data_IF_963464028427
#
_entry.id   IF_963464028427
#
_cell.length_a   1.000
_cell.length_b   1.000
_cell.length_c   1.000
_cell.angle_alpha   90.00
_cell.angle_beta   90.00
_cell.angle_gamma   90.00
#
_symmetry.space_group_name_H-M   'P 1'
#
loop_
_entity.id
_entity.type
_entity.pdbx_description
1 polymer ?
#
# COMPACT_ATOMS: atom_id res chain seq x y z
N UNK A 1 11.55 14.71 -21.50
CA UNK A 1 10.55 14.52 -21.63
C UNK A 1 10.28 12.84 -21.41
N UNK A 2 9.61 12.47 -19.97
CA UNK A 2 9.15 10.99 -19.93
C UNK A 2 8.24 10.70 -20.51
N UNK A 3 7.70 9.81 -21.29
CA UNK A 3 7.09 9.10 -22.08
C UNK A 3 5.27 8.67 -21.38
N UNK A 4 4.20 8.47 -21.83
CA UNK A 4 3.29 7.96 -21.16
C UNK A 4 3.33 6.71 -20.27
N UNK A 5 4.01 6.30 -21.33
CA UNK A 5 4.42 4.33 -19.82
C UNK A 5 5.56 4.97 -18.81
N UNK A 6 6.47 5.55 -18.87
CA UNK A 6 7.02 5.79 -17.66
C UNK A 6 6.67 7.17 -16.52
N UNK A 7 5.54 8.14 -17.14
CA UNK A 7 4.49 8.33 -16.42
C UNK A 7 3.79 7.40 -15.20
N UNK A 8 3.51 6.53 -15.80
CA UNK A 8 2.80 5.57 -15.12
C UNK A 8 3.42 4.22 -14.40
N UNK A 9 4.33 4.18 -15.08
CA UNK A 9 4.97 3.43 -14.19
C UNK A 9 5.64 4.12 -12.71
N UNK A 10 6.04 5.75 -12.82
CA UNK A 10 6.34 6.39 -12.03
C UNK A 10 5.42 6.25 -11.02
N UNK A 11 3.88 6.52 -10.98
CA UNK A 11 2.66 7.02 -10.35
C UNK A 11 2.43 5.02 -9.74
N UNK A 12 2.15 4.16 -10.47
CA UNK A 12 2.48 2.60 -9.85
C UNK A 12 3.43 2.69 -8.37
N UNK A 13 4.69 2.88 -9.33
CA UNK A 13 5.73 2.40 -7.76
C UNK A 13 5.40 3.96 -6.90
N UNK A 14 4.82 4.82 -7.04
CA UNK A 14 4.75 5.54 -5.94
C UNK A 14 3.54 4.85 -5.25
N UNK A 15 2.98 4.76 -5.78
CA UNK A 15 1.33 4.33 -4.65
C UNK A 15 1.61 3.31 -4.56
N UNK A 16 2.26 2.26 -4.87
CA UNK A 16 2.87 1.14 -4.29
C UNK A 16 4.08 1.27 -3.08
N UNK A 17 4.46 2.67 -2.79
CA UNK A 17 5.27 2.68 -1.51
C UNK A 17 4.47 3.24 -0.74
N UNK A 18 3.33 4.19 -1.24
CA UNK A 18 2.41 4.62 -0.20
C UNK A 18 1.37 3.56 0.88
N UNK A 19 1.46 2.42 -0.12
CA UNK A 19 0.59 1.45 0.42
C UNK A 19 1.48 0.83 1.45
N UNK A 20 2.45 0.73 1.00
CA UNK A 20 3.77 -0.39 2.00
C UNK A 20 3.99 0.83 3.48
N UNK A 21 3.83 2.14 3.24
CA UNK A 21 4.48 3.11 3.99
C UNK A 21 2.90 3.21 5.21
N UNK A 22 1.59 3.06 4.62
CA UNK A 22 0.45 2.98 5.33
C UNK A 22 0.35 1.56 6.10
N UNK A 23 0.40 0.31 5.29
CA UNK A 23 1.00 -0.74 6.22
C UNK A 23 1.20 -0.81 7.31
N UNK A 24 3.16 -0.36 7.19
CA UNK A 24 3.60 -0.26 8.01
C UNK A 24 3.48 0.77 9.62
N UNK A 25 2.96 1.47 9.09
CA UNK A 25 2.47 2.49 10.00
C UNK A 25 1.08 2.66 10.56
N UNK A 26 0.24 1.71 10.26
CA UNK A 26 -0.77 1.04 10.93
C UNK A 26 -0.35 0.02 12.01
N UNK A 27 0.47 -0.78 11.68
CA UNK A 27 1.05 -1.85 12.33
C UNK A 27 1.71 -0.87 13.42
N UNK A 28 3.00 -0.28 13.40
CA UNK A 28 3.07 0.51 14.46
C UNK A 28 2.16 0.69 15.62
N UNK A 29 0.85 1.68 15.02
CA UNK A 29 0.21 2.39 15.79
C UNK A 29 -0.46 1.13 16.38
N UNK A 30 -1.32 0.04 15.85
CA UNK A 30 -1.53 -1.34 16.10
C UNK A 30 -1.05 -1.39 17.79
N UNK A 31 1.06 -1.45 17.80
CA UNK A 31 1.44 -2.07 18.84
C UNK A 31 1.25 -1.10 20.09
N UNK A 32 1.12 0.62 20.14
CA UNK A 32 1.12 1.28 20.75
C UNK A 32 -0.43 2.02 21.04
N UNK A 33 -1.73 1.55 20.61
CA UNK A 33 -2.94 1.41 21.35
C UNK A 33 -2.66 0.34 22.15
N UNK A 34 -3.97 0.85 23.58
CA UNK A 34 -3.98 0.02 24.56
C UNK A 34 -5.41 -0.73 24.32
N UNK A 35 -6.61 0.15 23.72
CA UNK A 35 -7.59 -0.43 23.52
C UNK A 35 -7.55 -1.40 22.69
N UNK A 36 -8.72 -2.20 23.04
CA UNK A 36 -8.26 -3.84 22.01
C UNK A 36 -9.33 -3.66 20.69
N UNK A 37 -10.71 -2.65 20.56
CA UNK A 37 -11.19 -2.24 19.46
C UNK A 37 -10.17 -1.27 18.55
N UNK A 38 -9.57 -0.27 19.07
CA UNK A 38 -8.55 0.51 17.94
C UNK A 38 -7.60 -0.31 17.42
N UNK A 39 -7.06 -1.45 18.21
CA UNK A 39 -5.95 -2.44 17.87
C UNK A 39 -6.52 -3.32 16.86
N UNK A 40 -7.99 -3.24 16.68
CA UNK A 40 -8.20 -4.20 15.66
C UNK A 40 -8.63 -3.20 14.48
N UNK A 41 -9.16 -2.20 14.66
CA UNK A 41 -9.29 -1.22 13.75
C UNK A 41 -7.93 -0.60 12.90
N UNK A 42 -6.73 -0.93 13.18
CA UNK A 42 -5.53 -0.90 12.61
C UNK A 42 -5.09 -1.73 12.27
N UNK A 43 -5.50 -3.27 12.47
CA UNK A 43 -5.22 -4.36 12.35
C UNK A 43 -6.00 -4.55 10.93
N UNK A 44 -7.07 -4.38 11.03
CA UNK A 44 -7.98 -4.25 9.45
C UNK A 44 -7.22 -3.40 8.51
N UNK A 45 -6.69 -2.19 8.77
CA UNK A 45 -6.37 -0.82 7.74
C UNK A 45 -4.97 -1.68 7.56
N UNK A 46 -4.10 -1.80 8.13
CA UNK A 46 -2.63 -2.48 7.66
C UNK A 46 -3.13 -4.18 6.60
N UNK A 47 -4.07 -4.92 7.27
CA UNK A 47 -4.47 -5.89 6.30
C UNK A 47 -5.15 -5.08 4.80
N UNK A 48 -6.17 -4.48 4.72
CA UNK A 48 -6.59 -3.55 3.93
C UNK A 48 -5.43 -3.02 3.00
N UNK A 49 -4.09 -2.29 3.56
CA UNK A 49 -3.41 -1.97 2.86
C UNK A 49 -2.06 -2.49 2.19
N UNK A 50 -2.02 -4.14 2.89
CA UNK A 50 -1.21 -4.94 2.17
C UNK A 50 -1.87 -5.33 0.99
N UNK A 51 -3.35 -6.40 1.03
CA UNK A 51 -5.03 -6.70 -0.15
C UNK A 51 -4.22 -5.49 -1.16
N UNK A 52 -4.35 -4.01 -0.68
CA UNK A 52 -4.22 -2.72 -2.14
C UNK A 52 -2.89 -3.23 -2.87
N UNK A 53 -1.71 -3.39 -2.36
CA UNK A 53 -0.59 -3.41 -2.90
C UNK A 53 -0.25 -4.74 -3.28
N UNK A 54 -0.63 -5.74 -3.22
CA UNK A 54 -1.31 -7.13 -3.79
C UNK A 54 -1.57 -6.39 -4.98
N UNK A 55 -3.45 -6.24 -4.85
CA UNK A 55 -3.80 -5.74 -6.36
C UNK A 55 -3.10 -5.34 -6.91
N UNK A 56 -1.90 -3.80 -6.58
CA UNK A 56 -1.67 -2.87 -7.92
C UNK A 56 -0.59 -3.61 -8.26
N UNK A 57 0.20 -4.97 -7.37
CA UNK A 57 1.26 -5.27 -8.02
C UNK A 57 1.01 -5.93 -9.21
N UNK A 58 -0.09 -6.58 -9.14
CA UNK A 58 -1.10 -7.71 -10.34
C UNK A 58 -1.33 -6.56 -11.14
N UNK A 59 -2.03 -5.60 -11.12
CA UNK A 59 -2.24 -4.43 -12.16
C UNK A 59 -1.19 -3.97 -13.12
N UNK A 60 -0.73 -3.65 -12.11
CA UNK A 60 1.10 -3.35 -13.12
C UNK A 60 1.64 -4.46 -14.04
N UNK A 61 1.49 -5.78 -13.63
CA UNK A 61 2.08 -6.80 -14.39
C UNK A 61 0.73 -6.47 -15.19
N UNK A 62 -0.14 -6.87 -14.97
CA UNK A 62 -1.20 -6.49 -16.48
C UNK A 62 -0.97 -5.41 -17.50
N UNK A 63 -0.40 -3.94 -17.05
CA UNK A 63 0.39 -3.28 -17.86
C UNK A 63 1.38 -3.33 -18.76
N UNK A 64 2.15 -4.37 -18.40
CA UNK A 64 4.01 -4.39 -18.70
C UNK A 64 4.67 -4.05 -17.50
N UNK A 65 4.04 -2.83 -16.38
CA UNK A 65 5.06 -2.15 -15.35
C UNK A 65 5.68 -3.22 -14.99
N UNK A 66 6.82 -2.43 -14.77
CA UNK A 66 8.62 -3.09 -13.97
C UNK A 66 9.02 -2.08 -13.19
#
# INVERSE_FOLDING_TARGET
>A
MLTQQEIMNNAFKELLYQEQMLANKFAELQKEMTDPQLQKVYQGMEMASRTRQSMLSEKMRGYGIV
#
